data_IF_714370446546
#
_entry.id   IF_714370446546
#
_cell.length_a   1.000
_cell.length_b   1.000
_cell.length_c   1.000
_cell.angle_alpha   90.00
_cell.angle_beta   90.00
_cell.angle_gamma   90.00
#
_symmetry.space_group_name_H-M   'P 1'
#
loop_
_entity.id
_entity.type
_entity.pdbx_description
1 polymer ?
#
# COMPACT_ATOMS: atom_id res chain seq x y z
N UNK A 1 -6.83 32.11 10.98
CA UNK A 1 -5.83 31.36 10.21
C UNK A 1 -6.08 29.73 10.55
N UNK A 2 -6.69 29.14 9.32
CA UNK A 2 -6.66 27.39 10.23
C UNK A 2 -5.10 26.89 9.53
N UNK A 3 -4.94 25.67 10.48
CA UNK A 3 -3.49 25.28 10.42
C UNK A 3 -3.39 24.24 8.99
N UNK A 4 -2.28 24.41 8.28
CA UNK A 4 -2.07 23.28 7.44
C UNK A 4 -2.28 21.89 7.49
N UNK A 5 -3.11 21.36 6.45
CA UNK A 5 -3.15 20.13 6.69
C UNK A 5 -2.48 18.71 7.07
N UNK A 6 -0.92 18.86 6.65
CA UNK A 6 -0.27 18.13 7.21
C UNK A 6 -0.46 17.73 8.90
N UNK A 7 -0.12 18.90 9.26
CA UNK A 7 -0.31 18.32 11.10
C UNK A 7 -0.82 17.52 11.66
N UNK A 8 -2.45 17.57 10.61
CA UNK A 8 -3.36 16.58 11.57
C UNK A 8 -3.54 15.01 11.49
N UNK A 9 -2.58 14.35 10.25
CA UNK A 9 -2.06 12.98 9.90
C UNK A 9 -1.14 12.34 10.92
N UNK A 10 -0.44 13.01 11.42
CA UNK A 10 0.38 12.56 12.32
C UNK A 10 -0.22 12.35 14.28
N UNK A 11 -0.98 12.82 14.10
CA UNK A 11 -1.29 12.75 15.71
C UNK A 11 -2.31 12.22 16.46
N UNK A 12 -2.98 11.48 15.50
CA UNK A 12 -4.21 10.03 15.91
C UNK A 12 -3.61 9.07 16.60
N UNK A 13 -3.53 8.65 18.20
CA UNK A 13 -3.24 7.52 18.24
C UNK A 13 -4.15 6.16 17.81
N UNK A 14 -2.94 5.10 17.48
CA UNK A 14 -3.71 4.37 16.44
C UNK A 14 -4.87 3.49 17.63
N UNK A 15 -6.20 3.24 17.17
CA UNK A 15 -7.32 2.81 17.54
C UNK A 15 -6.91 1.47 17.99
N UNK A 16 -7.07 1.23 19.61
CA UNK A 16 -6.74 -0.38 19.84
C UNK A 16 -7.42 -1.03 19.50
N UNK A 17 -7.20 -1.82 18.22
CA UNK A 17 -8.54 -2.97 17.73
C UNK A 17 -7.90 -2.90 15.86
N UNK A 18 -6.75 -2.64 15.95
CA UNK A 18 -6.13 -2.89 14.31
C UNK A 18 -5.17 -3.85 14.93
N UNK A 19 -5.52 -5.61 14.56
CA UNK A 19 -4.94 -6.32 14.87
C UNK A 19 -3.47 -6.45 13.97
N UNK A 20 -2.30 -6.94 14.10
CA UNK A 20 -1.06 -6.51 13.02
C UNK A 20 -1.64 -7.87 11.91
N UNK A 21 -2.12 -7.04 10.59
CA UNK A 21 -2.49 -7.85 9.82
C UNK A 21 -2.16 -9.07 8.57
N UNK A 22 -0.41 -8.67 8.82
CA UNK A 22 0.27 -9.78 8.16
C UNK A 22 0.99 -10.35 9.67
N UNK A 23 0.85 -11.95 9.05
CA UNK A 23 1.54 -13.07 9.90
C UNK A 23 3.21 -12.58 9.94
N UNK A 24 3.77 -12.52 11.07
CA UNK A 24 4.77 -11.94 12.08
C UNK A 24 6.12 -13.10 11.97
N UNK A 25 5.67 -14.56 12.21
CA UNK A 25 6.38 -15.94 12.18
C UNK A 25 6.52 -16.78 11.17
N UNK A 26 6.91 -17.25 11.11
CA UNK A 26 7.01 -18.89 10.10
C UNK A 26 7.02 -18.70 8.30
N UNK A 27 7.59 -19.43 7.92
CA UNK A 27 7.47 -19.23 6.31
C UNK A 27 6.56 -18.32 5.81
N UNK A 28 5.02 -18.03 6.30
CA UNK A 28 4.66 -17.49 5.83
C UNK A 28 4.22 -15.78 6.23
N UNK A 29 5.50 -15.25 7.39
CA UNK A 29 5.64 -14.15 7.73
C UNK A 29 5.67 -12.81 6.43
N UNK A 30 5.01 -11.59 7.05
CA UNK A 30 4.54 -11.03 5.62
C UNK A 30 3.66 -11.39 4.46
N UNK A 31 3.05 -12.24 4.71
CA UNK A 31 1.69 -12.32 4.02
C UNK A 31 0.38 -12.36 4.93
N UNK A 32 -0.78 -12.16 4.10
CA UNK A 32 -2.00 -11.44 4.70
C UNK A 32 -2.17 -12.79 5.54
N UNK A 33 -2.71 -13.11 6.57
CA UNK A 33 -3.21 -14.26 7.42
C UNK A 33 -4.47 -14.30 6.77
N UNK A 34 -5.24 -15.63 6.42
CA UNK A 34 -6.91 -16.07 6.39
C UNK A 34 -7.83 -15.32 7.35
N UNK A 35 -7.66 -15.17 8.52
CA UNK A 35 -8.11 -14.63 9.69
C UNK A 35 -8.40 -13.15 9.03
N UNK A 36 -7.35 -12.66 9.07
CA UNK A 36 -7.24 -10.89 9.03
C UNK A 36 -7.40 -10.75 7.60
N UNK A 37 -7.80 -11.39 6.29
CA UNK A 37 -8.47 -11.31 5.34
C UNK A 37 -10.03 -11.49 5.62
N UNK A 38 -10.32 -12.02 5.98
CA UNK A 38 -11.82 -12.52 6.85
C UNK A 38 -11.71 -11.53 7.25
N UNK A 39 -11.62 -10.78 8.48
CA UNK A 39 -11.79 -9.31 8.95
C UNK A 39 -11.67 -8.06 8.35
N UNK A 40 -10.81 -7.76 6.61
CA UNK A 40 -10.91 -6.89 5.84
C UNK A 40 -12.42 -6.45 6.27
N UNK A 41 -12.97 -4.96 5.89
CA UNK A 41 -13.86 -4.01 5.93
C UNK A 41 -14.92 -4.32 4.41
N UNK A 42 -15.55 -4.22 4.30
CA UNK A 42 -16.14 -4.30 3.07
C UNK A 42 -15.71 -3.30 2.54
N UNK A 43 -15.44 -3.70 1.05
CA UNK A 43 -15.02 -2.68 -0.09
C UNK A 43 -15.86 -1.61 -0.40
N UNK A 44 -15.71 -0.51 0.00
CA UNK A 44 -16.82 0.75 -0.82
C UNK A 44 -16.23 1.84 -1.20
N UNK A 45 -16.61 2.71 -2.08
CA UNK A 45 -16.12 4.17 -2.18
C UNK A 45 -16.26 4.90 -0.86
N UNK A 46 -14.99 5.85 -1.14
CA UNK A 46 -15.16 6.93 -0.26
C UNK A 46 -15.61 7.88 -0.79
N UNK A 47 -15.84 8.60 0.04
CA UNK A 47 -16.82 9.89 0.24
C UNK A 47 -15.53 11.27 -0.17
N UNK A 48 -16.10 12.18 -0.68
CA UNK A 48 -15.23 13.49 -0.92
C UNK A 48 -15.07 14.07 0.18
N UNK A 49 -13.63 13.97 0.40
CA UNK A 49 -12.83 14.55 2.14
C UNK A 49 -12.70 13.49 3.04
N UNK A 50 -13.34 12.15 2.72
CA UNK A 50 -13.46 10.87 3.43
C UNK A 50 -11.82 10.37 3.11
N UNK A 51 -11.16 9.37 4.41
CA UNK A 51 -10.20 9.02 4.45
C UNK A 51 -10.06 7.70 4.79
N UNK A 52 -9.62 6.88 4.35
CA UNK A 52 -9.11 5.28 4.69
C UNK A 52 -7.19 5.10 5.20
N UNK A 53 -7.28 4.80 6.48
CA UNK A 53 -5.85 4.39 6.86
C UNK A 53 -5.82 2.54 6.75
N UNK A 54 -4.97 2.05 6.50
CA UNK A 54 -4.28 1.06 6.19
C UNK A 54 -3.25 0.94 7.42
N UNK A 55 -3.77 -0.18 8.23
CA UNK A 55 -2.12 0.23 9.41
C UNK A 55 -1.44 -1.06 9.30
N UNK A 56 -1.39 -1.46 8.21
CA UNK A 56 -0.17 -2.43 7.88
C UNK A 56 -0.91 -3.17 6.12
N UNK A 57 0.40 -2.46 5.22
CA UNK A 57 0.56 -3.53 4.25
C UNK A 57 1.74 -4.68 4.27
N UNK A 58 0.94 -5.70 3.58
CA UNK A 58 1.44 -6.77 3.52
C UNK A 58 2.71 -6.74 2.57
N UNK A 59 3.43 -6.87 2.58
CA UNK A 59 5.07 -6.83 1.53
C UNK A 59 5.01 -7.95 0.54
N UNK A 60 4.26 -9.66 1.51
CA UNK A 60 4.36 -10.53 0.65
C UNK A 60 2.95 -10.56 -0.24
N UNK A 61 2.36 -9.75 -0.10
CA UNK A 61 1.41 -9.56 -1.12
C UNK A 61 1.47 -8.82 -2.48
N UNK A 62 1.18 -9.60 -3.72
CA UNK A 62 1.69 -9.18 -4.58
C UNK A 62 0.50 -7.64 -5.32
N UNK A 63 -0.74 -8.08 -4.45
CA UNK A 63 -1.54 -7.37 -4.53
C UNK A 63 -2.08 -7.25 -3.12
N UNK A 64 -1.96 -6.17 -2.35
CA UNK A 64 -2.63 -6.01 -1.05
C UNK A 64 -4.15 -5.52 -1.15
N UNK A 65 -5.33 -5.95 -0.48
CA UNK A 65 -6.66 -5.06 -0.99
C UNK A 65 -6.65 -3.95 0.26
N UNK A 66 -7.11 -2.80 -0.21
CA UNK A 66 -7.22 -1.47 0.72
C UNK A 66 -8.67 -1.72 1.10
N UNK A 67 -9.85 -2.47 0.48
CA UNK A 67 -11.09 -2.45 0.82
C UNK A 67 -11.65 -0.99 0.08
N UNK A 68 -11.04 -0.19 -0.51
CA UNK A 68 -11.25 1.32 -1.10
C UNK A 68 -11.89 1.03 -2.77
N UNK A 69 -12.85 1.03 -3.01
CA UNK A 69 -13.38 1.13 -4.70
C UNK A 69 -13.37 2.08 -4.99
N UNK A 70 -12.80 2.30 -6.22
CA UNK A 70 -12.14 3.41 -6.78
C UNK A 70 -13.19 3.94 -7.79
N UNK A 71 -13.54 5.16 -7.76
CA UNK A 71 -14.53 5.79 -8.43
C UNK A 71 -13.92 6.45 -9.59
N UNK A 72 -14.29 5.91 -11.12
CA UNK A 72 -14.20 6.86 -12.26
C UNK A 72 -13.69 8.24 -12.35
N UNK A 73 -12.88 8.42 -12.70
CA UNK A 73 -12.27 10.38 -12.68
C UNK A 73 -11.80 10.92 -11.20
N UNK A 74 -12.07 10.34 -10.43
CA UNK A 74 -11.55 10.52 -9.20
C UNK A 74 -10.29 10.59 -8.65
N UNK A 75 -10.15 12.01 -7.98
CA UNK A 75 -8.34 12.03 -7.24
C UNK A 75 -8.46 11.90 -5.82
N UNK A 76 -7.79 11.03 -5.95
CA UNK A 76 -6.62 10.72 -4.36
C UNK A 76 -5.56 11.01 -4.26
N UNK A 77 -5.39 11.28 -2.58
CA UNK A 77 -3.98 11.18 -2.15
C UNK A 77 -3.86 10.70 -1.27
N UNK A 78 -2.47 10.03 -1.57
CA UNK A 78 -1.90 8.98 -1.01
C UNK A 78 -0.88 9.07 -0.49
N UNK A 79 -0.78 8.62 0.92
CA UNK A 79 0.29 8.60 1.71
C UNK A 79 0.77 7.64 2.41
N UNK A 80 2.49 7.51 2.86
CA UNK A 80 2.74 6.17 3.63
C UNK A 80 3.71 6.61 4.06
N UNK A 81 3.81 6.01 5.22
CA UNK A 81 4.73 5.59 6.27
C UNK A 81 5.02 4.58 7.14
N UNK A 82 6.35 4.32 7.18
CA UNK A 82 6.95 3.10 8.10
C UNK A 82 7.93 2.57 6.97
N UNK A 83 7.67 0.88 7.25
CA UNK A 83 8.98 0.48 6.80
C UNK A 83 9.33 -1.15 6.21
N UNK A 84 9.73 -1.56 5.37
CA UNK A 84 9.51 -3.45 5.33
C UNK A 84 11.07 -3.61 5.10
N UNK A 85 11.35 -5.01 4.97
CA UNK A 85 12.19 -5.51 4.35
C UNK A 85 12.74 -6.12 3.36
N UNK A 86 13.23 -6.46 2.66
CA UNK A 86 13.34 -7.32 1.44
C UNK A 86 15.09 -7.80 1.88
N UNK A 87 15.09 -9.21 2.12
CA UNK A 87 16.34 -10.09 3.04
C UNK A 87 17.11 -9.09 3.85
N UNK A 88 18.27 -8.77 3.17
CA UNK A 88 18.59 -7.67 4.26
C UNK A 88 18.17 -6.15 4.19
N UNK A 89 17.75 -5.83 3.32
CA UNK A 89 17.36 -4.50 2.59
C UNK A 89 16.50 -3.79 3.77
N UNK A 90 16.27 -2.89 4.26
CA UNK A 90 15.59 -2.32 4.62
C UNK A 90 14.97 -1.04 4.43
N UNK A 91 13.92 -0.29 3.81
CA UNK A 91 13.43 0.67 2.97
C UNK A 91 12.28 1.45 3.43
N UNK A 92 12.20 1.98 3.55
CA UNK A 92 10.46 3.38 3.33
C UNK A 92 9.94 2.70 1.91
N UNK A 93 8.93 3.80 2.46
CA UNK A 93 7.63 4.01 1.32
C UNK A 93 8.24 4.38 0.03
N UNK A 94 9.45 5.01 -0.74
CA UNK A 94 10.17 5.67 -1.57
C UNK A 94 10.79 4.24 -2.06
N UNK A 95 11.17 3.28 -1.73
CA UNK A 95 11.82 1.65 -1.72
C UNK A 95 13.54 2.45 -2.10
N UNK A 96 14.19 1.57 -3.01
CA UNK A 96 15.55 2.13 -2.60
C UNK A 96 16.28 1.75 -4.29
N UNK A 97 17.45 2.40 -4.40
CA UNK A 97 18.12 2.80 -5.69
C UNK A 97 18.86 2.46 -5.86
N UNK A 98 18.49 1.04 -6.85
CA UNK A 98 19.76 0.23 -7.42
C UNK A 98 19.56 -0.07 -9.45
N UNK A 99 19.90 0.31 -9.87
CA UNK A 99 19.62 0.28 -11.65
C UNK A 99 19.24 -0.80 -12.13
N UNK A 100 20.72 -1.80 -11.83
CA UNK A 100 20.87 -3.37 -12.26
C UNK A 100 19.64 -4.00 -12.51
N UNK A 101 18.72 -3.73 -10.87
CA UNK A 101 17.55 -4.70 -11.15
C UNK A 101 16.32 -3.91 -11.39
N UNK A 102 16.26 -2.71 -11.87
CA UNK A 102 15.10 -1.93 -11.96
C UNK A 102 14.16 -2.38 -13.23
N UNK A 103 14.81 -3.03 -14.34
CA UNK A 103 14.07 -3.68 -15.52
C UNK A 103 13.06 -4.88 -14.82
N UNK A 104 13.72 -5.22 -14.32
CA UNK A 104 12.91 -6.83 -13.03
C UNK A 104 11.75 -6.35 -12.54
N UNK A 105 11.34 -5.28 -11.88
CA UNK A 105 10.46 -5.16 -11.22
C UNK A 105 9.41 -5.06 -11.79
N UNK A 106 8.15 -5.53 -11.02
CA UNK A 106 6.82 -5.36 -12.04
C UNK A 106 6.16 -4.34 -12.66
N UNK A 107 6.87 -3.17 -11.79
CA UNK A 107 6.63 -1.74 -12.86
C UNK A 107 8.38 -1.22 -13.19
N UNK A 108 8.61 -1.62 -14.48
CA UNK A 108 9.70 -1.50 -14.73
C UNK A 108 10.43 0.14 -14.85
N UNK A 109 11.73 -0.01 -14.59
CA UNK A 109 12.64 1.27 -14.41
C UNK A 109 12.41 2.04 -13.26
N UNK A 110 11.25 2.22 -12.21
CA UNK A 110 11.33 2.28 -11.00
C UNK A 110 11.97 1.69 -9.85
N UNK A 111 11.76 2.47 -8.63
CA UNK A 111 12.96 1.76 -7.37
C UNK A 111 12.28 0.44 -7.07
N UNK A 112 13.30 -0.33 -6.75
CA UNK A 112 12.55 -1.32 -6.07
C UNK A 112 12.22 -1.23 -4.78
N UNK A 113 11.32 -1.97 -4.45
CA UNK A 113 10.57 -1.55 -3.08
C UNK A 113 10.10 -0.13 -2.71
N UNK A 114 9.66 0.54 -3.97
CA UNK A 114 9.01 1.51 -3.91
C UNK A 114 7.40 1.03 -3.90
N UNK A 115 6.88 1.77 -2.50
CA UNK A 115 5.04 1.01 -2.14
C UNK A 115 4.55 1.45 -3.82
N UNK A 116 3.30 0.96 -4.08
CA UNK A 116 3.28 0.90 -5.64
C UNK A 116 1.36 1.02 -5.52
N UNK A 117 0.85 1.05 -6.29
CA UNK A 117 -0.69 0.45 -6.53
C UNK A 117 -1.42 0.05 -7.84
N UNK A 118 -2.44 -0.42 -7.80
CA UNK A 118 -3.11 -0.38 -8.70
C UNK A 118 -4.67 -0.46 -8.74
N UNK A 119 -5.10 -0.76 -10.12
CA UNK A 119 -6.63 -1.12 -9.97
C UNK A 119 -7.13 -2.56 -10.45
N UNK A 120 -7.30 -3.31 -8.94
CA UNK A 120 -7.57 -4.44 -9.07
C UNK A 120 -6.43 -5.34 -8.82
N UNK A 121 -6.14 -6.78 -8.84
CA UNK A 121 -5.53 -7.25 -9.06
C UNK A 121 -4.49 -7.71 -10.31
N UNK A 122 -4.38 -6.37 -10.98
CA UNK A 122 -3.47 -6.11 -12.45
C UNK A 122 -2.59 -5.50 -12.18
N UNK A 123 -1.31 -5.42 -13.24
CA UNK A 123 -0.81 -4.34 -13.14
C UNK A 123 -1.24 -3.12 -14.41
N UNK A 124 -1.97 -3.23 -15.36
CA UNK A 124 -2.47 -2.20 -16.75
C UNK A 124 -2.47 -1.07 -15.83
N UNK A 125 -2.73 -0.86 -14.79
CA UNK A 125 -2.73 0.56 -14.11
C UNK A 125 -2.03 0.84 -13.04
N UNK A 126 -0.95 -0.41 -12.53
CA UNK A 126 -0.09 -0.01 -11.96
C UNK A 126 0.94 1.53 -11.84
N UNK A 127 0.79 2.20 -10.65
CA UNK A 127 1.09 3.54 -10.35
C UNK A 127 1.99 3.59 -9.61
N UNK A 128 3.21 4.32 -9.48
CA UNK A 128 4.15 4.66 -7.74
C UNK A 128 3.37 5.53 -7.27
N UNK A 129 3.32 5.29 -5.82
CA UNK A 129 2.87 6.04 -4.89
C UNK A 129 4.10 6.65 -3.55
N UNK A 130 5.28 5.99 -3.38
CA UNK A 130 6.36 6.42 -2.94
C UNK A 130 5.49 6.79 -1.66
N UNK A 131 6.37 7.70 -1.19
CA UNK A 131 6.00 8.64 0.50
C UNK A 131 4.50 9.03 0.11
N UNK A 132 4.17 9.95 -0.50
CA UNK A 132 3.11 10.55 -0.94
C UNK A 132 2.76 10.76 -2.72
N UNK A 133 1.84 10.47 -2.87
CA UNK A 133 1.30 11.05 -4.48
C UNK A 133 -0.09 11.58 -4.26
N UNK A 134 -0.51 12.79 -5.49
CA UNK A 134 -1.87 12.66 -5.75
C UNK A 134 -1.99 11.90 -7.28
N UNK A 135 -3.08 10.92 -7.02
CA UNK A 135 -3.28 10.48 -8.22
C UNK A 135 -5.05 10.02 -9.02
N UNK A 136 -5.03 10.32 -10.36
CA UNK A 136 -6.52 10.34 -10.51
C UNK A 136 -7.17 8.73 -11.08
N UNK A 137 -8.08 8.48 -10.50
CA UNK A 137 -8.18 6.76 -11.10
C UNK A 137 -8.86 7.11 -12.92
N UNK A 138 -8.56 5.99 -13.41
CA UNK A 138 -8.64 6.05 -14.91
C UNK A 138 -10.60 6.23 -14.91
N UNK A 139 -10.72 6.88 -15.91
CA UNK A 139 -12.36 7.51 -16.60
C UNK A 139 -12.75 6.13 -16.37
N UNK A 140 -12.39 4.93 -17.33
CA UNK A 140 -12.73 3.57 -17.83
C UNK A 140 -11.81 2.68 -16.50
N UNK A 141 -13.01 2.18 -15.48
CA UNK A 141 -12.08 0.86 -14.56
C UNK A 141 -12.32 -0.79 -15.38
N UNK A 142 -11.13 -1.31 -15.19
CA UNK A 142 -11.59 -2.67 -15.70
C UNK A 142 -12.44 -3.58 -15.81
N UNK A 143 -13.15 -4.08 -16.62
CA UNK A 143 -14.36 -4.75 -16.07
C UNK A 143 -14.12 -6.24 -15.89
N UNK A 144 -14.62 -6.93 -14.74
CA UNK A 144 -14.73 -8.05 -14.40
C UNK A 144 -13.38 -8.82 -13.44
N UNK A 145 -12.46 -7.51 -13.26
CA UNK A 145 -11.35 -7.92 -12.16
C UNK A 145 -11.20 -7.02 -10.80
N UNK A 146 -12.67 -6.33 -10.87
CA UNK A 146 -12.77 -5.52 -9.19
C UNK A 146 -12.07 -4.15 -9.31
N UNK A 147 -12.71 -3.28 -9.09
CA UNK A 147 -12.41 -1.86 -9.03
C UNK A 147 -11.50 -1.12 -7.66
N UNK A 148 -11.53 -2.38 -6.73
CA UNK A 148 -10.78 -2.34 -5.42
C UNK A 148 -8.85 -1.66 -5.53
N UNK A 149 -8.56 -0.73 -4.70
CA UNK A 149 -7.13 -0.10 -4.79
C UNK A 149 -6.31 -1.44 -3.99
N UNK A 150 -5.22 -1.62 -4.76
CA UNK A 150 -4.41 -2.59 -4.29
C UNK A 150 -3.33 -1.64 -4.48
N UNK A 151 -1.92 -2.65 -2.99
CA UNK A 151 -1.14 -2.11 -2.74
C UNK A 151 0.07 -3.22 -2.74
N UNK A 152 1.13 -2.76 -3.08
CA UNK A 152 2.66 -3.78 -3.23
C UNK A 152 3.60 -2.88 -3.23
N UNK A 153 4.68 -3.55 -2.71
CA UNK A 153 5.87 -3.25 -2.77
C UNK A 153 6.74 -3.39 -4.63
N UNK A 154 7.36 -2.65 -5.13
CA UNK A 154 7.62 -2.65 -6.85
C UNK A 154 8.48 -3.96 -6.36
N UNK A 155 8.57 -4.76 -6.40
CA UNK A 155 9.51 -6.10 -6.29
C UNK A 155 9.57 -7.14 -7.67
N UNK A 156 10.77 -7.96 -7.79
CA UNK A 156 10.54 -8.87 -8.90
C UNK A 156 9.30 -10.21 -8.54
N UNK A 157 8.60 -10.43 -9.51
CA UNK A 157 6.96 -11.38 -9.25
C UNK A 157 7.88 -12.62 -8.74
N UNK A 158 8.71 -12.93 -8.90
CA UNK A 158 9.63 -14.35 -7.96
C UNK A 158 10.20 -14.21 -6.75
N UNK A 159 9.78 -12.89 -6.43
CA UNK A 159 10.89 -12.66 -5.12
C UNK A 159 10.21 -12.58 -3.76
N UNK A 160 8.26 -12.23 -4.04
CA UNK A 160 7.99 -11.67 -2.78
C UNK A 160 7.53 -12.35 -1.37
N UNK A 161 8.73 -13.94 -1.74
CA UNK A 161 8.48 -14.57 -0.52
C UNK A 161 9.43 -14.32 0.70
N UNK A 162 10.17 -13.75 0.19
CA UNK A 162 11.53 -12.81 1.18
C UNK A 162 11.28 -11.74 2.25
N UNK A 163 10.27 -11.36 1.32
CA UNK A 163 9.65 -9.99 1.68
C UNK A 163 9.07 -9.74 3.16
N UNK A 164 9.63 -9.45 4.24
CA UNK A 164 8.97 -9.15 5.71
C UNK A 164 8.33 -7.96 6.42
N UNK A 165 7.42 -7.00 7.30
CA UNK A 165 6.86 -6.39 7.79
C UNK A 165 8.27 -6.34 8.87
N UNK A 166 8.15 -5.09 9.13
CA UNK A 166 9.21 -4.63 11.11
C UNK A 166 8.20 -4.20 11.62
N UNK A 167 7.93 -4.60 12.65
CA UNK A 167 7.77 -4.12 13.60
C UNK A 167 7.99 -2.76 14.43
N UNK A 168 7.14 -2.13 14.88
CA UNK A 168 7.18 -0.35 15.62
C UNK A 168 8.99 0.07 15.86
N UNK A 169 9.27 -0.89 16.73
CA UNK A 169 10.70 -1.02 17.12
C UNK A 169 11.88 -0.73 15.80
N UNK A 170 11.56 -0.95 14.51
CA UNK A 170 12.47 -1.14 13.78
C UNK A 170 11.69 -0.09 12.53
N UNK A 171 10.74 0.88 12.81
CA UNK A 171 10.56 1.49 11.66
C UNK A 171 9.05 0.92 11.23
N UNK A 172 8.87 -0.38 11.11
CA UNK A 172 7.52 -0.48 10.19
C UNK A 172 6.29 -0.28 11.38
N UNK A 173 5.04 -1.16 11.44
CA UNK A 173 4.77 -1.51 9.72
C UNK A 173 4.63 -0.22 8.91
N UNK A 174 4.75 -0.60 7.64
CA UNK A 174 4.11 -0.01 6.52
C UNK A 174 3.10 0.48 6.82
N UNK A 175 1.99 1.16 6.59
CA UNK A 175 0.95 2.23 6.81
C UNK A 175 0.96 3.25 5.74
N UNK A 176 -0.59 3.37 5.25
CA UNK A 176 -1.00 4.13 4.46
C UNK A 176 -2.10 4.49 4.61
N UNK A 177 -2.36 5.70 4.26
CA UNK A 177 -3.27 6.58 4.23
C UNK A 177 -3.69 7.09 2.85
N UNK A 178 -5.08 6.91 2.25
CA UNK A 178 -5.86 7.06 1.19
C UNK A 178 -7.01 8.15 1.08
N UNK A 179 -7.07 9.76 1.08
CA UNK A 179 -7.93 10.59 1.07
C UNK A 179 -8.61 10.89 -0.65
N UNK A 180 -9.87 10.41 -0.50
CA UNK A 180 -10.51 11.08 -1.49
C UNK A 180 -10.85 13.01 -1.68
N UNK A 181 -10.13 13.40 -3.04
CA UNK A 181 -10.31 14.56 -2.79
C UNK A 181 -11.30 15.67 -3.94
N UNK A 182 -11.63 14.52 -4.45
CA UNK A 182 -12.86 14.65 -5.66
C UNK A 182 -13.58 13.41 -6.37
#
# INVERSE_FOLDING_TARGET
MAAPASERAQDKPFSPGQVGVCLQIGSDAGKLSEASRKQLPVARELEVGEWRIIGEVCPREKFFPTSVLLTPGATYEISAVGRWKDLWIRTGPEGWWFPPFHPFNRIPWHRMFVLSGSVGPTLEHAFVIGKQTTWTAPMVLPEGMGTELQLFPNDWDSKYDNNRSLPPAQGGPMRVTILRKS
#
